data_IF_910660952615
#
_entry.id   IF_910660952615
#
_cell.length_a   1.000
_cell.length_b   1.000
_cell.length_c   1.000
_cell.angle_alpha   90.00
_cell.angle_beta   90.00
_cell.angle_gamma   90.00
#
_symmetry.space_group_name_H-M   'P 1'
#
loop_
_entity.id
_entity.type
_entity.pdbx_description
1 polymer ?
#
# COMPACT_ATOMS: atom_id res chain seq x y z
N UNK A 1 -12.89 17.21 -19.20
CA UNK A 1 -13.45 18.13 -18.87
C UNK A 1 -12.02 18.98 -17.88
N UNK A 2 -11.33 20.19 -17.63
CA UNK A 2 -10.56 20.26 -17.17
C UNK A 2 -11.10 20.35 -15.43
N UNK A 3 -10.47 19.54 -14.54
CA UNK A 3 -10.84 19.81 -12.69
C UNK A 3 -10.77 21.07 -12.73
N UNK A 4 -11.89 21.78 -11.87
CA UNK A 4 -11.62 22.91 -11.13
C UNK A 4 -10.59 22.67 -9.68
N UNK A 5 -9.66 24.04 -10.02
CA UNK A 5 -8.21 23.74 -8.84
C UNK A 5 -9.43 23.67 -7.49
N UNK A 6 -10.38 24.49 -7.49
CA UNK A 6 -11.29 24.57 -6.16
C UNK A 6 -11.64 22.63 -5.87
N UNK A 7 -12.59 22.48 -6.59
CA UNK A 7 -12.68 20.77 -6.31
C UNK A 7 -11.31 19.88 -5.96
N UNK A 8 -10.06 19.87 -6.34
CA UNK A 8 -9.60 19.41 -6.44
C UNK A 8 -8.57 19.81 -4.66
N UNK A 9 -8.83 21.00 -4.76
CA UNK A 9 -8.08 21.40 -3.18
C UNK A 9 -9.32 21.22 -2.30
N UNK A 10 -10.76 20.92 -2.21
CA UNK A 10 -11.44 20.49 -1.24
C UNK A 10 -11.22 18.94 -1.21
N UNK A 11 -11.41 18.39 -1.97
CA UNK A 11 -11.20 16.89 -2.06
C UNK A 11 -9.59 16.79 -1.39
N UNK A 12 -8.57 17.20 -1.92
CA UNK A 12 -7.42 17.30 -0.77
C UNK A 12 -7.33 17.75 0.51
N UNK A 13 -8.18 18.41 0.93
CA UNK A 13 -8.27 18.77 2.09
C UNK A 13 -9.20 17.96 2.69
N UNK A 14 -10.44 17.15 2.48
CA UNK A 14 -11.09 16.09 2.78
C UNK A 14 -10.05 14.90 2.88
N UNK A 15 -9.16 14.66 1.99
CA UNK A 15 -8.23 13.44 2.14
C UNK A 15 -7.40 13.53 3.17
N UNK A 16 -6.68 14.72 3.48
CA UNK A 16 -5.89 15.23 4.72
C UNK A 16 -6.52 14.79 5.79
N UNK A 17 -8.05 15.71 6.38
CA UNK A 17 -8.33 15.69 7.36
C UNK A 17 -8.52 13.98 7.94
N UNK A 18 -9.11 13.30 7.12
CA UNK A 18 -9.16 11.61 7.11
C UNK A 18 -7.91 10.74 7.03
N UNK A 19 -6.64 11.09 6.73
CA UNK A 19 -5.85 10.38 6.87
C UNK A 19 -4.96 11.26 8.07
N UNK A 20 -4.83 12.40 8.81
CA UNK A 20 -4.39 13.12 9.77
C UNK A 20 -5.09 12.49 11.32
N UNK A 21 -6.59 12.61 11.08
CA UNK A 21 -7.61 11.87 11.86
C UNK A 21 -6.93 10.20 12.30
N UNK A 22 -7.07 9.25 10.93
CA UNK A 22 -6.37 7.95 11.27
C UNK A 22 -5.45 7.80 11.73
N UNK A 23 -4.10 8.80 11.40
CA UNK A 23 -2.87 8.80 11.79
C UNK A 23 -2.61 9.16 13.43
N UNK A 24 -3.70 9.92 13.84
CA UNK A 24 -3.32 10.12 15.69
C UNK A 24 -4.45 9.61 16.15
N UNK A 25 -5.70 8.84 15.79
CA UNK A 25 -6.27 7.27 16.36
C UNK A 25 -6.22 6.21 16.06
N UNK A 26 -4.94 5.61 16.92
CA UNK A 26 -4.23 4.23 16.60
C UNK A 26 -4.85 3.25 15.68
N UNK A 27 -6.39 2.61 16.55
CA UNK A 27 -7.54 1.61 16.47
C UNK A 27 -7.90 2.06 14.87
N UNK A 28 -7.75 3.41 14.17
CA UNK A 28 -8.46 3.41 12.68
C UNK A 28 -6.93 3.56 11.83
N UNK A 29 -5.95 3.72 11.96
CA UNK A 29 -5.05 4.04 11.33
C UNK A 29 -4.27 2.46 11.06
N UNK A 30 -3.73 2.10 12.30
CA UNK A 30 -2.82 1.13 12.76
C UNK A 30 -3.84 -0.22 13.42
N UNK A 31 -4.30 -1.38 12.75
CA UNK A 31 -4.84 -2.58 13.21
C UNK A 31 -3.98 -3.33 13.40
N UNK A 32 -3.14 -3.49 14.97
CA UNK A 32 -2.28 -5.06 15.16
C UNK A 32 -3.06 -6.20 15.12
N UNK A 33 -2.90 -7.13 13.97
CA UNK A 33 -3.35 -8.16 13.83
C UNK A 33 -3.05 -9.51 15.03
N UNK A 34 -1.09 -9.35 15.28
CA UNK A 34 -0.69 -10.17 15.85
C UNK A 34 0.42 -9.03 16.96
N UNK A 35 0.51 -9.94 17.82
CA UNK A 35 1.87 -9.09 18.82
C UNK A 35 3.24 -9.23 17.22
N UNK A 36 3.62 -7.67 16.94
CA UNK A 36 4.63 -6.75 16.57
C UNK A 36 4.00 -6.95 14.61
N UNK A 37 3.30 -7.23 14.67
CA UNK A 37 2.55 -7.23 12.80
C UNK A 37 0.95 -6.26 13.42
N UNK A 38 1.20 -4.89 12.82
CA UNK A 38 0.46 -4.02 12.63
C UNK A 38 0.42 -3.75 11.18
N UNK A 39 -1.24 -3.77 10.83
CA UNK A 39 -1.47 -3.61 9.32
C UNK A 39 -1.64 -1.80 9.19
N UNK A 40 -1.31 -1.07 8.39
CA UNK A 40 -1.84 0.40 8.42
C UNK A 40 -2.12 0.07 7.09
N UNK A 41 -3.49 1.29 7.75
CA UNK A 41 -4.45 1.00 6.79
C UNK A 41 -4.78 2.93 6.24
N UNK A 42 -3.86 3.56 6.79
CA UNK A 42 -4.01 4.89 6.72
C UNK A 42 -3.25 5.24 4.81
N UNK A 43 -2.62 4.39 4.36
CA UNK A 43 -1.98 4.39 3.10
C UNK A 43 -3.39 4.49 2.18
N UNK A 44 -4.89 3.73 2.66
CA UNK A 44 -5.43 3.45 1.56
C UNK A 44 -6.02 5.00 0.91
N UNK A 45 -6.46 5.37 1.90
CA UNK A 45 -7.18 7.20 1.45
C UNK A 45 -6.12 7.95 1.20
N UNK A 46 -4.90 7.62 1.36
CA UNK A 46 -3.83 8.66 0.18
C UNK A 46 -3.37 8.07 -1.07
N UNK A 47 -3.53 6.76 -0.97
CA UNK A 47 -3.70 6.07 -2.45
C UNK A 47 -4.84 6.51 -3.11
N UNK A 48 -6.25 6.44 -2.42
CA UNK A 48 -7.21 6.76 -3.55
C UNK A 48 -7.13 8.04 -4.02
N UNK A 49 -6.94 9.66 -2.53
CA UNK A 49 -6.49 10.48 -3.58
C UNK A 49 -5.60 10.98 -4.28
N UNK A 50 -4.14 10.16 -4.37
CA UNK A 50 -3.68 10.18 -5.48
C UNK A 50 -4.36 9.38 -6.60
N UNK A 51 -4.75 8.85 -6.97
CA UNK A 51 -5.84 8.69 -8.24
C UNK A 51 -6.18 9.32 -8.60
N UNK A 52 -7.09 10.23 -7.50
CA UNK A 52 -8.35 10.91 -7.86
C UNK A 52 -7.78 12.42 -7.87
N UNK A 53 -6.20 12.75 -7.98
CA UNK A 53 -6.01 14.57 -7.42
C UNK A 53 -4.60 14.41 -8.83
N UNK A 54 -4.53 15.79 -9.18
CA UNK A 54 -3.29 15.79 -9.94
C UNK A 54 -1.88 15.89 -9.07
N UNK A 55 -1.14 15.76 -9.74
CA UNK A 55 0.58 15.58 -8.94
C UNK A 55 0.74 15.87 -7.38
N UNK A 56 0.67 17.51 -7.72
CA UNK A 56 0.79 18.32 -6.80
C UNK A 56 0.17 18.28 -5.30
N UNK A 57 -1.46 17.57 -5.30
CA UNK A 57 -2.34 17.69 -4.00
C UNK A 57 -2.24 15.55 -3.89
N UNK A 58 -1.22 14.78 -5.06
CA UNK A 58 -0.87 13.22 -4.54
C UNK A 58 -0.17 13.69 -3.49
N UNK A 59 1.49 14.70 -3.94
CA UNK A 59 2.47 14.63 -3.10
C UNK A 59 2.09 15.52 -1.78
N UNK A 60 1.39 16.44 -1.43
CA UNK A 60 0.58 17.31 -0.54
C UNK A 60 -0.02 16.28 0.38
N UNK A 61 -0.88 15.36 -0.16
CA UNK A 61 -1.53 13.95 0.77
C UNK A 61 -0.30 12.67 1.30
N UNK A 62 1.37 12.48 0.51
CA UNK A 62 2.18 11.69 0.89
C UNK A 62 2.45 12.92 2.45
N UNK A 63 2.99 14.10 1.88
CA UNK A 63 3.32 15.07 3.19
C UNK A 63 2.72 14.46 4.43
N UNK A 64 1.38 15.03 4.36
CA UNK A 64 0.53 14.93 5.29
C UNK A 64 0.20 13.51 6.42
N UNK A 65 0.41 12.40 5.62
CA UNK A 65 0.67 11.26 5.76
C UNK A 65 2.05 11.21 6.54
N UNK A 66 2.95 11.54 6.13
CA UNK A 66 4.11 11.74 6.60
C UNK A 66 4.21 12.56 8.16
N UNK A 67 3.30 13.04 7.89
CA UNK A 67 3.40 14.22 9.35
C UNK A 67 2.24 13.25 10.59
N UNK A 68 1.77 12.67 9.95
CA UNK A 68 0.74 11.97 10.58
C UNK A 68 1.22 10.82 11.31
N UNK A 69 1.74 10.28 10.33
CA UNK A 69 3.25 8.74 10.91
C UNK A 69 4.26 9.70 12.38
N UNK A 70 4.31 10.49 11.77
CA UNK A 70 5.59 11.40 12.79
C UNK A 70 5.01 11.64 13.88
N UNK A 71 3.56 12.13 14.37
CA UNK A 71 2.72 12.66 15.55
C UNK A 71 2.29 11.44 15.93
N UNK A 72 1.98 10.29 15.20
CA UNK A 72 1.75 8.80 15.84
C UNK A 72 2.93 8.32 16.40
N UNK A 73 4.13 8.44 15.81
CA UNK A 73 4.86 7.89 17.14
C UNK A 73 5.17 8.48 18.00
N UNK A 74 5.07 9.71 17.76
CA UNK A 74 5.54 10.68 18.81
C UNK A 74 4.76 10.43 20.28
N UNK A 75 3.21 10.16 19.27
CA UNK A 75 2.21 9.44 20.76
C UNK A 75 2.27 8.24 20.96
N UNK A 76 2.59 7.17 20.40
CA UNK A 76 2.46 5.68 20.59
C UNK A 76 3.59 4.74 20.56
N UNK A 77 4.51 4.80 19.93
CA UNK A 77 5.73 4.17 19.84
C UNK A 77 6.55 3.30 20.91
N UNK A 78 6.15 1.96 20.88
CA UNK A 78 6.34 0.95 21.97
C UNK A 78 7.48 0.05 21.81
N UNK A 79 7.75 0.24 20.34
CA UNK A 79 9.04 -0.58 20.10
C UNK A 79 10.10 -0.25 19.43
N UNK A 80 11.35 -0.47 18.77
CA UNK A 80 12.59 0.25 18.57
C UNK A 80 12.41 0.17 17.17
N UNK A 81 11.32 -0.51 16.06
CA UNK A 81 10.97 0.17 15.42
C UNK A 81 10.08 1.28 14.87
N UNK A 82 8.98 1.37 16.02
CA UNK A 82 8.63 2.78 15.79
C UNK A 82 9.07 3.45 16.80
N UNK A 83 9.95 3.51 17.16
CA UNK A 83 10.86 4.98 17.76
C UNK A 83 12.02 5.65 16.70
N UNK A 84 11.91 4.90 15.62
CA UNK A 84 12.65 5.18 14.30
C UNK A 84 11.90 6.09 13.55
N UNK A 85 10.62 6.13 13.82
CA UNK A 85 9.62 7.06 12.93
C UNK A 85 9.85 8.23 13.99
N UNK A 86 9.96 8.65 15.04
CA UNK A 86 10.01 9.68 15.71
C UNK A 86 10.95 10.27 15.07
N UNK A 87 12.01 10.36 13.73
CA UNK A 87 12.93 11.28 13.36
C UNK A 87 11.85 11.53 12.02
N UNK A 88 11.55 12.97 11.97
CA UNK A 88 11.08 13.37 10.60
C UNK A 88 11.23 13.14 9.56
N UNK A 89 12.47 13.06 9.39
CA UNK A 89 12.84 12.82 7.77
C UNK A 89 12.54 10.87 7.63
N UNK A 90 12.83 10.07 8.58
CA UNK A 90 11.87 8.75 8.18
C UNK A 90 10.82 8.36 8.35
N UNK A 91 10.39 9.19 8.61
CA UNK A 91 8.38 9.58 8.79
C UNK A 91 8.00 10.02 7.34
N UNK A 92 8.77 11.46 7.07
CA UNK A 92 7.98 11.83 6.44
C UNK A 92 8.67 11.99 4.57
N UNK A 93 10.09 11.88 4.42
CA UNK A 93 10.47 11.50 3.63
C UNK A 93 9.88 10.58 2.86
N UNK A 94 9.68 8.89 3.09
CA UNK A 94 9.30 7.90 2.35
C UNK A 94 7.94 8.03 1.99
N UNK A 95 7.23 8.78 2.33
CA UNK A 95 5.82 9.17 2.69
C UNK A 95 5.51 9.90 1.36
N UNK A 96 6.09 11.00 1.13
CA UNK A 96 6.49 11.59 0.09
C UNK A 96 6.62 11.05 -1.57
N UNK A 97 8.10 9.92 -1.07
CA UNK A 97 8.69 9.26 -1.98
C UNK A 97 7.57 8.25 -2.59
N UNK A 98 6.74 7.92 -1.62
CA UNK A 98 5.71 6.56 -1.59
C UNK A 98 4.58 7.47 -2.74
N UNK A 99 4.24 8.69 -2.21
CA UNK A 99 3.16 9.40 -3.24
C UNK A 99 3.72 9.60 -4.86
N UNK A 100 4.58 9.90 -4.79
CA UNK A 100 5.36 9.90 -6.28
C UNK A 100 5.58 9.09 -6.48
N UNK A 101 5.67 7.81 -6.16
CA UNK A 101 6.00 6.24 -6.56
C UNK A 101 5.07 5.81 -7.40
N UNK A 102 3.42 6.15 -6.20
CA UNK A 102 2.07 5.62 -6.66
C UNK A 102 1.18 6.23 -7.43
N UNK A 103 1.71 7.45 -7.65
CA UNK A 103 0.79 8.53 -8.80
C UNK A 103 1.64 8.14 -10.27
N UNK A 104 3.18 7.68 -10.33
CA UNK A 104 3.41 7.16 -11.49
C UNK A 104 3.28 5.78 -12.04
N UNK A 105 2.72 4.96 -10.64
CA UNK A 105 2.72 3.72 -11.37
C UNK A 105 1.25 3.75 -11.72
N UNK A 106 0.36 4.47 -11.19
CA UNK A 106 -1.04 4.83 -10.99
C UNK A 106 -0.92 5.11 -13.26
N UNK A 107 0.09 6.71 -13.41
CA UNK A 107 -0.12 6.94 -14.48
C UNK A 107 0.86 5.73 -15.35
N UNK A 108 1.75 5.40 -15.33
CA UNK A 108 2.26 3.90 -16.15
C UNK A 108 0.93 3.17 -16.18
N UNK A 109 0.29 2.24 -15.06
CA UNK A 109 -0.50 1.09 -15.96
C UNK A 109 -1.43 2.23 -16.97
N UNK A 110 -2.23 3.12 -16.83
CA UNK A 110 -3.42 3.75 -17.32
C UNK A 110 -2.86 3.80 -19.08
N UNK A 111 -1.25 4.64 -18.66
CA UNK A 111 -0.40 4.51 -20.23
C UNK A 111 -0.04 3.08 -20.99
N UNK A 112 0.45 1.74 -20.01
CA UNK A 112 0.38 0.73 -20.61
C UNK A 112 -1.01 0.13 -21.66
N UNK A 113 -2.13 0.35 -20.63
CA UNK A 113 -3.66 -0.27 -20.80
C UNK A 113 -3.71 0.30 -21.79
N UNK A 114 -3.95 1.88 -22.18
CA UNK A 114 -4.54 2.75 -23.55
C UNK A 114 -3.46 2.29 -24.81
N UNK A 115 -1.80 2.44 -24.67
CA UNK A 115 -1.01 2.10 -25.61
C UNK A 115 -0.84 0.71 -25.86
N UNK A 116 -0.90 -0.18 -25.61
CA UNK A 116 -1.22 -1.54 -25.83
C UNK A 116 -2.23 -2.73 -26.10
N UNK A 117 -2.27 -3.40 -27.30
CA UNK A 117 -3.73 -4.23 -27.54
C UNK A 117 -3.65 -4.99 -26.37
N UNK A 118 -2.42 -5.25 -25.60
CA UNK A 118 -2.39 -6.56 -25.18
C UNK A 118 -2.00 -5.80 -23.40
N UNK A 119 -2.19 -4.29 -23.24
CA UNK A 119 -1.83 -3.96 -21.92
C UNK A 119 -2.43 -4.31 -20.76
N UNK A 120 -3.70 -4.57 -20.27
CA UNK A 120 -4.44 -5.64 -19.64
C UNK A 120 -3.44 -6.70 -19.42
N UNK A 121 -3.65 -7.83 -20.24
CA UNK A 121 -2.67 -8.69 -20.18
C UNK A 121 -1.07 -8.75 -19.35
N UNK A 122 -0.68 -7.71 -19.92
CA UNK A 122 0.80 -7.11 -19.19
C UNK A 122 0.51 -6.80 -17.52
N UNK A 123 -0.62 -5.75 -17.42
CA UNK A 123 -0.91 -5.49 -16.46
C UNK A 123 -1.11 -6.56 -14.90
N UNK A 124 -1.84 -7.64 -15.90
CA UNK A 124 -2.36 -8.99 -15.12
C UNK A 124 -1.15 -9.75 -14.83
N UNK A 125 -0.12 -10.03 -15.53
CA UNK A 125 0.63 -10.93 -15.14
C UNK A 125 1.76 -9.71 -14.47
N UNK A 126 2.05 -8.32 -14.48
CA UNK A 126 2.87 -8.14 -13.35
C UNK A 126 2.68 -8.11 -11.70
N UNK A 127 1.19 -7.96 -11.76
CA UNK A 127 0.21 -8.31 -10.50
C UNK A 127 0.05 -9.62 -10.13
N UNK A 128 0.22 -10.24 -10.98
CA UNK A 128 0.14 -11.97 -10.86
C UNK A 128 1.22 -12.48 -10.15
N UNK A 129 2.48 -11.97 -11.03
CA UNK A 129 3.81 -12.15 -10.55
C UNK A 129 4.17 -11.63 -9.55
N UNK A 130 4.17 -9.69 -8.68
CA UNK A 130 3.78 -9.74 -7.41
C UNK A 130 3.68 -10.67 -6.63
N UNK A 131 1.64 -10.68 -6.82
CA UNK A 131 1.26 -11.53 -5.67
C UNK A 131 1.73 -12.82 -5.57
N UNK A 132 2.31 -14.02 -6.41
CA UNK A 132 2.57 -14.91 -6.13
C UNK A 132 3.72 -15.23 -5.64
N UNK A 133 5.01 -14.04 -5.90
CA UNK A 133 6.00 -14.51 -5.28
C UNK A 133 5.77 -13.70 -3.89
N UNK A 134 5.46 -12.35 -3.74
CA UNK A 134 4.63 -12.18 -1.88
C UNK A 134 4.08 -13.30 -1.34
N UNK A 135 3.16 -14.30 -2.04
CA UNK A 135 2.81 -15.47 -0.71
C UNK A 135 3.88 -16.66 -0.95
N UNK A 136 4.39 -16.69 -1.56
CA UNK A 136 5.35 -17.62 -1.58
C UNK A 136 5.64 -17.51 -0.82
N UNK A 137 6.58 -16.01 -0.20
CA UNK A 137 7.87 -15.78 0.68
C UNK A 137 7.30 -15.56 1.83
N UNK A 138 6.09 -15.01 1.92
CA UNK A 138 5.34 -14.38 3.13
C UNK A 138 4.70 -16.21 3.76
N UNK A 139 4.77 -16.80 3.22
CA UNK A 139 3.82 -18.59 3.43
C UNK A 139 5.24 -18.73 4.41
N UNK A 140 6.27 -18.75 3.36
CA UNK A 140 8.04 -19.37 4.10
C UNK A 140 8.56 -18.54 5.64
N UNK A 141 7.79 -17.46 5.72
CA UNK A 141 7.93 -16.24 6.67
C UNK A 141 6.88 -16.94 7.79
N UNK A 142 6.17 -17.11 7.42
CA UNK A 142 4.53 -17.45 8.45
C UNK A 142 5.25 -18.79 8.95
N UNK A 143 5.57 -20.01 7.72
CA UNK A 143 6.51 -21.30 8.55
C UNK A 143 7.45 -20.84 9.73
N UNK A 144 8.16 -20.59 8.98
CA UNK A 144 9.36 -20.26 10.25
C UNK A 144 9.15 -19.72 11.43
N UNK A 145 8.23 -18.50 11.47
CA UNK A 145 7.67 -17.74 12.25
C UNK A 145 7.09 -18.51 13.54
N UNK A 146 6.12 -19.13 13.04
CA UNK A 146 4.98 -20.04 13.62
C UNK A 146 5.27 -21.60 13.89
N UNK A 147 6.17 -22.06 13.69
CA UNK A 147 6.44 -23.82 13.10
C UNK A 147 5.27 -24.73 12.66
N UNK A 148 4.65 -23.97 11.88
CA UNK A 148 3.51 -24.42 10.69
C UNK A 148 4.34 -24.83 9.90
N UNK A 149 3.48 -26.35 9.25
CA UNK A 149 4.71 -26.78 8.26
C UNK A 149 3.98 -26.01 7.01
N UNK A 150 4.98 -25.76 6.05
CA UNK A 150 4.92 -25.05 5.11
C UNK A 150 4.12 -26.20 3.97
N UNK A 151 4.01 -27.35 3.99
CA UNK A 151 3.48 -28.13 3.02
C UNK A 151 1.92 -28.30 3.39
N UNK A 152 1.35 -27.92 4.68
CA UNK A 152 0.16 -27.81 5.07
C UNK A 152 -0.31 -26.14 4.61
N UNK A 153 0.26 -24.89 5.01
CA UNK A 153 -0.01 -23.43 4.88
C UNK A 153 -0.07 -23.06 3.16
N UNK A 154 0.96 -23.81 2.86
CA UNK A 154 1.07 -23.48 1.17
C UNK A 154 -0.06 -23.88 0.05
N UNK A 155 -0.95 -25.09 0.33
CA UNK A 155 -1.94 -25.20 -0.39
C UNK A 155 -2.92 -24.83 -0.13
N UNK A 156 -3.05 -24.09 0.90
CA UNK A 156 -4.53 -23.35 1.29
C UNK A 156 -4.23 -21.87 1.11
N UNK A 157 -2.83 -21.48 0.97
CA UNK A 157 -2.38 -19.69 -0.03
C UNK A 157 -2.41 -20.13 -0.91
N UNK A 158 -2.16 -21.02 -1.91
CA UNK A 158 -2.15 -21.21 -3.40
C UNK A 158 -3.63 -21.54 -4.03
N UNK A 159 -4.19 -21.92 -3.59
CA UNK A 159 -6.12 -21.53 -3.19
C UNK A 159 -6.65 -20.38 -3.47
N UNK A 160 -6.08 -19.82 -2.02
CA UNK A 160 -6.89 -18.31 -1.91
C UNK A 160 -6.28 -17.43 -2.82
N UNK A 161 -5.04 -17.93 -3.43
CA UNK A 161 -4.23 -16.94 -4.58
C UNK A 161 -4.88 -16.77 -6.23
N UNK A 162 -5.54 -18.18 -6.34
CA UNK A 162 -6.24 -18.76 -7.66
C UNK A 162 -7.06 -17.95 -7.55
N UNK A 163 -7.53 -18.05 -6.63
CA UNK A 163 -9.15 -17.59 -6.21
C UNK A 163 -9.38 -16.21 -6.37
N UNK A 164 -8.40 -14.84 -6.06
CA UNK A 164 -8.19 -13.93 -6.18
C UNK A 164 -7.38 -13.42 -7.32
N UNK A 165 -6.72 -14.13 -8.23
CA UNK A 165 -6.42 -13.97 -9.38
C UNK A 165 -7.48 -13.90 -10.61
N UNK A 166 -7.83 -15.23 -10.29
CA UNK A 166 -9.13 -15.36 -11.29
C UNK A 166 -10.00 -14.33 -10.88
N UNK A 167 -10.64 -13.47 -9.46
CA UNK A 167 -11.32 -12.58 -9.49
C UNK A 167 -11.01 -11.67 -10.19
N UNK A 168 -10.02 -11.18 -10.34
CA UNK A 168 -9.02 -9.94 -10.14
C UNK A 168 -9.19 -10.46 -11.73
N UNK A 169 -8.55 -10.95 -12.59
CA UNK A 169 -8.66 -11.45 -14.08
C UNK A 169 -9.98 -11.13 -14.58
N UNK A 170 -11.28 -11.70 -14.13
CA UNK A 170 -12.50 -11.39 -14.36
C UNK A 170 -12.79 -9.97 -14.53
N UNK A 171 -12.71 -9.10 -13.51
CA UNK A 171 -12.78 -7.28 -12.81
C UNK A 171 -12.08 -6.54 -14.04
N UNK A 172 -10.81 -7.54 -14.64
CA UNK A 172 -9.55 -7.11 -15.11
C UNK A 172 -10.14 -6.81 -16.87
N UNK A 173 -11.33 -7.66 -17.10
CA UNK A 173 -11.41 -8.04 -18.13
C UNK A 173 -12.79 -7.44 -18.56
N UNK A 174 -13.68 -7.57 -18.18
CA UNK A 174 -15.23 -7.27 -17.62
C UNK A 174 -15.02 -5.59 -17.62
N UNK A 175 -14.45 -4.59 -16.76
CA UNK A 175 -14.44 -3.43 -16.50
C UNK A 175 -13.36 -2.77 -17.52
N UNK A 176 -13.54 -1.59 -18.12
CA UNK A 176 -13.04 -0.92 -19.02
C UNK A 176 -12.35 0.66 -18.29
N UNK A 177 -11.12 1.27 -19.29
CA UNK A 177 -10.59 2.34 -18.88
C UNK A 177 -9.83 2.20 -17.39
N UNK A 178 -10.08 3.34 -16.49
CA UNK A 178 -9.57 4.00 -15.70
C UNK A 178 -10.00 2.50 -14.36
N UNK A 179 -11.23 2.68 -14.53
CA UNK A 179 -11.48 1.77 -13.75
C UNK A 179 -10.86 -0.17 -13.65
N UNK A 180 -10.43 -0.88 -14.59
CA UNK A 180 -9.71 -1.65 -14.93
C UNK A 180 -8.42 -2.13 -14.32
N UNK A 181 -8.01 -0.36 -14.06
CA UNK A 181 -6.57 -0.55 -13.44
C UNK A 181 -6.32 0.05 -12.41
N UNK A 182 -7.61 0.19 -10.66
CA UNK A 182 -7.30 0.59 -10.08
C UNK A 182 -6.80 -0.75 -8.81
N UNK A 183 -7.56 -1.51 -9.23
CA UNK A 183 -6.42 -2.38 -8.10
C UNK A 183 -5.65 -3.07 -8.27
N UNK A 184 -5.09 -2.71 -9.57
CA UNK A 184 -3.47 -3.19 -9.71
C UNK A 184 -2.75 -1.67 -9.20
N UNK A 185 -3.39 -0.71 -9.40
CA UNK A 185 -2.49 0.81 -8.83
C UNK A 185 -2.65 0.34 -7.22
N UNK A 186 -3.42 -0.35 -6.43
CA UNK A 186 -3.61 -0.23 -4.88
C UNK A 186 -2.87 -1.35 -4.82
N UNK A 187 -2.76 -2.34 -5.56
CA UNK A 187 -1.53 -3.79 -5.00
C UNK A 187 -0.03 -3.26 -5.03
N UNK A 188 0.13 -2.31 -6.23
CA UNK A 188 1.33 -2.03 -6.61
C UNK A 188 2.12 -0.63 -5.65
N UNK A 189 0.91 -0.11 -5.28
CA UNK A 189 1.54 1.16 -4.52
C UNK A 189 1.60 0.69 -2.91
N UNK A 190 0.98 0.18 -2.41
CA UNK A 190 0.61 -0.49 -1.46
C UNK A 190 2.29 -1.55 -1.43
N UNK A 191 2.46 -2.05 -2.05
CA UNK A 191 4.11 -2.43 -2.33
C UNK A 191 4.94 -1.64 -2.08
N UNK A 192 4.65 -0.73 -3.12
CA UNK A 192 5.80 0.47 -2.80
C UNK A 192 5.93 1.53 -2.08
N UNK A 193 5.04 1.22 -1.07
CA UNK A 193 4.47 1.92 -0.15
C UNK A 193 5.50 0.97 1.34
N UNK A 194 4.82 -0.22 1.60
CA UNK A 194 5.85 -0.94 2.05
C UNK A 194 7.70 -1.22 1.99
N UNK A 195 8.11 -0.92 0.40
CA UNK A 195 9.07 -1.54 0.15
C UNK A 195 9.91 0.08 0.45
N UNK A 196 9.52 1.04 0.61
CA UNK A 196 10.24 2.23 0.53
C UNK A 196 10.12 2.76 1.88
N UNK A 197 9.69 2.66 2.42
CA UNK A 197 9.03 2.67 4.18
C UNK A 197 10.10 1.85 4.52
N UNK A 198 10.08 0.57 4.66
CA UNK A 198 11.33 -0.39 5.52
C UNK A 198 12.83 -0.11 4.99
N UNK A 199 12.92 0.02 3.57
CA UNK A 199 14.10 0.93 3.04
C UNK A 199 14.41 1.83 3.92
N UNK A 200 13.61 2.79 4.03
CA UNK A 200 14.13 3.93 4.56
C UNK A 200 14.70 3.59 6.16
N UNK A 201 13.72 2.70 6.98
CA UNK A 201 14.32 2.79 8.20
C UNK A 201 15.16 1.51 8.16
N UNK A 202 15.83 0.49 7.31
CA UNK A 202 17.01 -0.02 7.18
C UNK A 202 18.33 0.76 7.08
N UNK A 203 18.10 2.04 6.12
CA UNK A 203 18.60 2.73 5.75
C UNK A 203 19.54 3.83 7.05
N UNK A 204 18.53 4.27 7.13
CA UNK A 204 18.45 5.56 8.46
C UNK A 204 18.45 4.93 9.89
N UNK A 205 17.90 4.40 10.18
CA UNK A 205 17.90 3.19 11.43
C UNK A 205 18.06 1.76 11.55
N UNK A 206 19.48 1.41 10.99
CA UNK A 206 19.64 -0.04 10.96
C UNK A 206 19.53 -0.74 12.31
N UNK A 207 20.32 -0.20 13.34
CA UNK A 207 20.22 -0.81 14.61
C UNK A 207 18.79 -1.06 14.90
N UNK A 208 17.45 0.09 14.89
CA UNK A 208 15.80 -0.23 15.02
C UNK A 208 15.81 -1.42 14.68
N UNK A 209 16.10 -1.27 12.95
CA UNK A 209 15.43 -2.57 12.23
C UNK A 209 15.91 -4.18 12.82
N UNK A 210 16.76 -4.10 12.92
CA UNK A 210 17.30 -5.57 13.19
C UNK A 210 17.30 -5.87 14.82
N UNK A 211 17.12 -4.95 15.88
CA UNK A 211 16.79 -5.33 17.31
C UNK A 211 15.19 -5.42 16.94
N UNK A 212 14.51 -5.43 16.20
CA UNK A 212 12.86 -5.83 15.64
C UNK A 212 12.56 -6.93 15.09
N UNK A 213 13.59 -6.82 14.01
CA UNK A 213 13.50 -8.26 13.40
C UNK A 213 14.43 -9.03 13.39
N UNK A 214 15.47 -8.99 13.61
CA UNK A 214 16.81 -10.21 13.89
C UNK A 214 17.93 -9.87 12.99
N UNK A 215 19.12 -10.35 13.28
CA UNK A 215 20.34 -9.97 12.78
C UNK A 215 20.86 -11.24 11.54
N UNK A 216 20.32 -12.11 11.95
CA UNK A 216 20.88 -13.33 11.23
C UNK A 216 20.23 -13.37 10.00
N UNK A 217 19.91 -12.16 9.49
CA UNK A 217 19.40 -12.84 7.72
C UNK A 217 19.85 -11.41 6.95
N UNK A 218 20.14 -11.23 6.00
CA UNK A 218 19.99 -10.24 5.00
C UNK A 218 18.93 -9.33 4.83
N UNK A 219 19.46 -7.70 5.45
CA UNK A 219 18.40 -6.61 5.41
C UNK A 219 17.42 -7.00 4.27
N UNK A 220 17.82 -7.11 2.83
CA UNK A 220 16.93 -7.47 1.92
C UNK A 220 16.28 -8.78 1.97
N UNK A 221 16.43 -9.75 2.57
CA UNK A 221 15.85 -10.43 2.50
C UNK A 221 14.20 -10.35 3.59
N UNK A 222 15.29 -9.62 4.91
CA UNK A 222 14.12 -9.10 6.14
C UNK A 222 12.86 -8.20 5.27
N UNK A 223 13.34 -6.80 4.60
CA UNK A 223 12.78 -6.23 3.98
C UNK A 223 11.49 -6.85 2.97
N UNK A 224 12.07 -8.34 2.56
CA UNK A 224 11.33 -9.22 1.79
C UNK A 224 10.37 -9.63 2.30
N UNK A 225 10.70 -10.19 3.90
CA UNK A 225 9.81 -10.96 4.24
C UNK A 225 8.49 -9.83 4.76
N UNK A 226 9.01 -8.88 5.45
CA UNK A 226 8.25 -7.89 6.11
C UNK A 226 6.78 -7.50 4.90
N UNK A 227 7.22 -7.04 3.80
CA UNK A 227 6.69 -6.50 2.61
C UNK A 227 5.65 -7.64 2.15
N UNK A 228 5.92 -8.74 1.80
CA UNK A 228 5.33 -9.76 1.71
C UNK A 228 4.40 -10.55 2.59
N UNK A 229 4.71 -10.79 3.60
CA UNK A 229 3.41 -10.77 4.89
C UNK A 229 2.93 -9.74 5.29
N UNK A 230 2.73 -8.64 5.08
CA UNK A 230 1.83 -7.88 5.96
C UNK A 230 1.22 -6.93 4.42
N UNK A 231 2.21 -6.78 3.22
CA UNK A 231 1.96 -5.78 2.11
C UNK A 231 0.75 -6.56 1.46
N UNK A 232 0.67 -7.81 1.09
CA UNK A 232 -0.55 -8.69 0.52
C UNK A 232 -1.67 -8.29 1.19
N UNK A 233 -1.74 -8.55 2.50
CA UNK A 233 -2.69 -8.26 3.28
C UNK A 233 -3.72 -6.68 3.28
N UNK A 234 -2.40 -5.67 3.58
CA UNK A 234 -3.02 -4.75 3.66
C UNK A 234 -3.29 -4.02 2.13
N UNK A 235 -2.42 -4.75 0.92
CA UNK A 235 -2.96 -4.42 -0.81
C UNK A 235 -4.28 -5.18 -0.60
N UNK A 236 -4.87 -6.43 -0.24
CA UNK A 236 -5.85 -6.74 -0.25
C UNK A 236 -7.30 -5.67 0.26
N UNK A 237 -7.07 -5.19 1.96
CA UNK A 237 -7.65 -4.45 1.93
C UNK A 237 -7.71 -3.21 1.08
N UNK A 238 -6.81 -2.68 1.17
CA UNK A 238 -6.54 -0.89 -0.18
C UNK A 238 -7.93 -1.60 -1.14
N UNK A 239 -7.45 -2.63 -1.93
CA UNK A 239 -8.48 -2.81 -2.91
C UNK A 239 -10.24 -3.12 -2.24
N UNK A 240 -10.09 -3.81 -1.25
CA UNK A 240 -11.21 -3.77 -0.44
C UNK A 240 -12.07 -2.91 -0.50
N UNK A 241 -11.43 -1.85 0.43
CA UNK A 241 -11.94 -0.67 0.75
C UNK A 241 -11.80 0.45 -0.29
N UNK A 242 -10.72 0.46 -0.93
CA UNK A 242 -10.70 1.59 -2.00
C UNK A 242 -11.37 1.75 -3.20
N UNK A 243 -11.99 0.28 -3.96
CA UNK A 243 -12.66 0.73 -4.70
C UNK A 243 -13.96 1.02 -5.15
N UNK A 244 -15.24 0.50 -4.02
CA UNK A 244 -16.24 1.42 -3.28
C UNK A 244 -15.98 2.63 -2.92
N UNK A 245 -15.54 3.46 -2.96
CA UNK A 245 -15.21 4.69 -2.31
C UNK A 245 -14.87 5.60 -3.83
N UNK A 246 -13.75 4.83 -4.27
CA UNK A 246 -13.59 5.48 -5.88
C UNK A 246 -14.91 5.86 -6.77
N UNK A 247 -15.37 4.38 -6.85
CA UNK A 247 -16.91 4.37 -7.80
C UNK A 247 -17.92 5.52 -7.10
N UNK A 248 -17.97 5.54 -6.00
CA UNK A 248 -18.96 6.26 -5.18
C UNK A 248 -18.57 7.51 -5.29
N UNK A 249 -17.48 8.17 -5.62
CA UNK A 249 -17.00 9.40 -6.00
C UNK A 249 -17.22 10.12 -7.33
N UNK A 250 -16.44 8.75 -7.73
CA UNK A 250 -16.77 9.08 -9.46
C UNK A 250 -18.43 9.05 -9.80
N UNK A 251 -19.19 7.92 -9.70
CA UNK A 251 -20.64 8.16 -10.05
C UNK A 251 -21.33 9.49 -9.38
N UNK A 252 -20.65 10.35 -8.22
CA UNK A 252 -21.28 11.50 -7.67
C UNK A 252 -20.78 12.92 -8.86
N UNK A 253 -19.76 12.61 -9.29
CA UNK A 253 -19.34 13.55 -9.96
C UNK A 253 -19.77 13.35 -11.39
N UNK A 254 -20.53 12.06 -11.84
CA UNK A 254 -21.12 12.37 -13.36
C UNK A 254 -22.70 12.39 -13.28
N UNK A 255 -23.47 13.07 -12.09
CA UNK A 255 -23.95 13.56 -11.91
C UNK A 255 -24.07 14.66 -11.71
N UNK A 256 -23.32 15.23 -11.24
CA UNK A 256 -22.77 17.01 -10.80
C UNK A 256 -22.65 17.58 -12.55
#
# INVERSE_FOLDING_TARGET
MKRSETYELVLAGSFTAIILLMAVVPQLGFVTILPGVSITLVHVPTLIGIFLLSRKYALMLGLFFGIGSWIASLLYAANPFDFAFQYPWISILPRILFALAAFYIFKGLKALESRFKQGRVMIFTVVSLVTIFSLYYGLRAVSNNTGWDFSVIAPVALFLSALFLSAYFYFLTHNKGEEAIYPSSFILGTVAHTVIVLSTVALFAPNAFFETFGQDESVLALIYTIAISNGLIEALVAVLIGMPIIYAIRSMRQQA
#
